data_IF_064471845543
#
_entry.id   IF_064471845543
#
_cell.length_a   1.000
_cell.length_b   1.000
_cell.length_c   1.000
_cell.angle_alpha   90.00
_cell.angle_beta   90.00
_cell.angle_gamma   90.00
#
_symmetry.space_group_name_H-M   'P 1'
#
loop_
_entity.id
_entity.type
_entity.pdbx_description
1 polymer ?
#
# COMPACT_ATOMS: atom_id res chain seq x y z
N UNK A 1 -22.96 -6.17 -8.01
CA UNK A 1 -22.89 -4.76 -8.67
C UNK A 1 -22.01 -4.76 -9.89
N UNK A 2 -21.94 -4.73 -11.01
CA UNK A 2 -20.84 -5.10 -11.78
C UNK A 2 -20.50 -3.49 -11.54
N UNK A 3 -18.70 -3.19 -11.81
CA UNK A 3 -18.20 -2.17 -12.29
C UNK A 3 -17.87 -2.06 -12.95
N UNK A 4 -18.18 -0.93 -13.76
CA UNK A 4 -18.24 -0.16 -15.37
C UNK A 4 -17.86 1.41 -14.73
N UNK A 5 -16.95 1.74 -15.87
CA UNK A 5 -16.31 3.15 -16.28
C UNK A 5 -17.22 4.25 -16.04
N UNK A 6 -18.35 4.23 -16.38
CA UNK A 6 -19.35 5.49 -15.83
C UNK A 6 -19.53 5.64 -14.82
N UNK A 7 -19.71 4.24 -13.99
CA UNK A 7 -19.90 4.02 -12.24
C UNK A 7 -18.92 4.77 -11.93
N UNK A 8 -17.47 4.33 -12.14
CA UNK A 8 -16.37 4.32 -11.52
C UNK A 8 -16.16 5.91 -11.41
N UNK A 9 -16.35 6.76 -13.04
CA UNK A 9 -15.87 8.10 -12.69
C UNK A 9 -17.01 8.87 -12.19
N UNK A 10 -18.03 8.32 -12.17
CA UNK A 10 -19.29 8.89 -10.91
C UNK A 10 -18.60 9.13 -9.49
N UNK A 11 -18.47 8.03 -9.40
CA UNK A 11 -17.89 7.83 -7.38
C UNK A 11 -16.73 9.02 -7.41
N UNK A 12 -15.34 8.96 -8.32
CA UNK A 12 -14.72 9.87 -8.60
C UNK A 12 -14.99 11.59 -8.67
N UNK A 13 -16.46 11.95 -8.88
CA UNK A 13 -16.64 13.04 -9.01
C UNK A 13 -17.62 13.15 -7.64
N UNK A 14 -17.99 12.31 -7.19
CA UNK A 14 -18.86 12.23 -6.00
C UNK A 14 -17.99 12.45 -4.95
N UNK A 15 -16.91 12.39 -4.78
CA UNK A 15 -15.79 11.66 -3.81
C UNK A 15 -14.76 13.11 -4.02
N UNK A 16 -14.61 13.85 -4.88
CA UNK A 16 -13.52 14.47 -5.23
C UNK A 16 -14.13 15.65 -4.29
N UNK A 17 -12.75 15.96 -3.42
CA UNK A 17 -13.06 17.35 -2.21
C UNK A 17 -12.15 18.53 -2.99
N UNK A 18 -12.99 19.24 -3.69
CA UNK A 18 -12.37 20.54 -4.30
C UNK A 18 -12.26 21.32 -3.22
N UNK A 19 -10.86 21.85 -3.92
CA UNK A 19 -10.51 23.16 -2.86
C UNK A 19 -9.46 22.79 -2.15
N UNK A 20 -9.04 21.85 -2.42
CA UNK A 20 -7.89 20.86 -1.46
C UNK A 20 -6.62 21.38 -2.50
N UNK A 21 -6.47 21.95 -3.39
CA UNK A 21 -5.43 22.34 -3.87
C UNK A 21 -5.46 24.08 -4.10
N UNK A 22 -4.46 24.93 -4.41
CA UNK A 22 -4.17 25.67 -4.00
C UNK A 22 -4.41 26.69 -5.36
N UNK A 23 -4.28 26.00 -6.67
CA UNK A 23 -4.08 26.00 -8.21
C UNK A 23 -5.18 25.53 -8.73
N UNK A 24 -6.33 26.51 -9.41
CA UNK A 24 -7.00 25.62 -10.37
C UNK A 24 -6.97 24.56 -11.24
N UNK A 25 -5.69 24.84 -11.72
CA UNK A 25 -5.27 24.08 -12.75
C UNK A 25 -4.64 22.49 -12.70
N UNK A 26 -3.89 23.08 -11.30
CA UNK A 26 -3.24 21.92 -10.45
C UNK A 26 -3.83 20.37 -9.90
N UNK A 27 -5.54 21.23 -9.77
CA UNK A 27 -6.20 20.36 -9.37
C UNK A 27 -7.28 19.49 -10.47
N UNK A 28 -7.43 20.33 -12.00
CA UNK A 28 -7.52 19.89 -12.85
C UNK A 28 -6.81 18.60 -13.26
N UNK A 29 -5.28 18.63 -13.26
CA UNK A 29 -4.69 18.00 -13.54
C UNK A 29 -4.72 16.80 -12.61
N UNK A 30 -4.52 16.82 -11.44
CA UNK A 30 -5.04 15.55 -10.81
C UNK A 30 -6.15 15.12 -10.95
N UNK A 31 -7.50 15.83 -11.40
CA UNK A 31 -8.53 15.30 -11.79
C UNK A 31 -8.58 14.10 -12.78
N UNK A 32 -7.74 14.97 -13.85
CA UNK A 32 -7.55 14.16 -15.21
C UNK A 32 -6.72 13.22 -15.01
N UNK A 33 -5.73 12.85 -14.10
CA UNK A 33 -5.20 11.54 -13.76
C UNK A 33 -5.23 10.75 -13.06
N UNK A 34 -7.06 10.98 -12.25
CA UNK A 34 -7.49 10.38 -11.50
C UNK A 34 -8.63 9.40 -12.30
N UNK A 35 -8.70 10.32 -13.28
CA UNK A 35 -10.02 9.79 -14.46
C UNK A 35 -9.39 8.70 -15.40
N UNK A 36 -8.17 9.09 -16.10
CA UNK A 36 -7.02 8.33 -16.41
C UNK A 36 -7.07 6.76 -15.98
N UNK A 37 -6.35 6.82 -14.64
CA UNK A 37 -6.26 6.23 -13.79
C UNK A 37 -7.49 4.65 -13.64
N UNK A 38 -8.26 5.12 -13.47
CA UNK A 38 -9.30 4.29 -12.72
C UNK A 38 -10.01 4.04 -14.12
N UNK A 39 -10.34 4.36 -15.41
CA UNK A 39 -10.39 4.26 -16.95
C UNK A 39 -9.70 2.86 -17.18
N UNK A 40 -8.08 2.83 -17.09
CA UNK A 40 -7.29 1.70 -17.19
C UNK A 40 -7.77 0.60 -16.32
N UNK A 41 -7.39 1.21 -14.86
CA UNK A 41 -8.24 -0.26 -13.89
C UNK A 41 -9.16 -0.78 -14.44
N UNK A 42 -10.60 0.10 -14.46
CA UNK A 42 -11.92 -0.79 -14.72
C UNK A 42 -11.63 -1.79 -15.84
N UNK A 43 -10.81 -0.97 -17.16
CA UNK A 43 -10.83 -1.54 -18.02
C UNK A 43 -9.89 -3.34 -17.94
N UNK A 44 -9.19 -3.27 -16.82
CA UNK A 44 -8.47 -4.66 -16.58
C UNK A 44 -8.83 -5.03 -15.99
N UNK A 45 -9.67 -4.97 -14.52
CA UNK A 45 -10.62 -5.69 -13.65
C UNK A 45 -11.31 -6.26 -14.59
N UNK A 46 -12.72 -5.59 -15.90
CA UNK A 46 -13.40 -6.29 -16.03
C UNK A 46 -13.10 -7.45 -16.83
N UNK A 47 -12.12 -7.54 -17.49
CA UNK A 47 -12.16 -9.08 -18.25
C UNK A 47 -11.68 -10.18 -16.95
N UNK A 48 -11.49 -10.17 -15.95
CA UNK A 48 -11.28 -10.53 -15.18
C UNK A 48 -11.40 -10.39 -13.37
N UNK A 49 -12.85 -10.38 -12.94
CA UNK A 49 -13.43 -9.94 -11.51
C UNK A 49 -12.68 -10.46 -10.94
N UNK A 50 -12.42 -9.59 -9.79
CA UNK A 50 -12.11 -10.58 -8.26
C UNK A 50 -13.01 -11.01 -7.51
N UNK A 51 -12.34 -12.17 -7.13
CA UNK A 51 -13.63 -12.45 -5.93
C UNK A 51 -13.08 -11.65 -4.78
N UNK A 52 -13.56 -10.64 -4.52
CA UNK A 52 -13.60 -10.15 -3.33
C UNK A 52 -14.31 -9.76 -2.17
N UNK A 53 -13.05 -10.39 -1.14
CA UNK A 53 -14.03 -10.79 0.18
C UNK A 53 -13.62 -10.26 1.11
N UNK A 54 -12.99 -8.85 1.11
CA UNK A 54 -12.49 -7.59 2.01
C UNK A 54 -11.82 -6.49 1.23
N UNK A 55 -12.20 -5.23 1.24
CA UNK A 55 -11.82 -3.95 0.94
C UNK A 55 -11.51 -3.28 2.30
N UNK A 56 -10.68 -2.63 2.77
CA UNK A 56 -10.49 -1.24 3.48
C UNK A 56 -10.47 -2.32 5.23
N UNK A 57 -9.60 -3.48 5.01
CA UNK A 57 -9.75 -4.17 6.36
C UNK A 57 -8.96 -3.78 7.04
N UNK A 58 -9.24 -3.41 8.20
CA UNK A 58 -8.50 -2.89 9.27
C UNK A 58 -8.14 -4.40 10.40
N UNK A 59 -7.07 -4.28 10.54
CA UNK A 59 -6.30 -4.99 11.41
C UNK A 59 -5.44 -4.63 12.48
N UNK A 60 -5.19 -5.61 13.53
CA UNK A 60 -4.76 -5.46 14.57
C UNK A 60 -4.10 -6.71 15.18
N UNK A 61 -2.61 -7.19 14.99
CA UNK A 61 -1.82 -8.25 15.59
C UNK A 61 -0.83 -7.59 16.26
N UNK A 62 -0.44 -8.84 17.82
CA UNK A 62 0.60 -8.79 18.62
C UNK A 62 2.09 -9.26 17.66
N UNK A 63 3.11 -8.68 17.98
CA UNK A 63 4.38 -9.14 17.82
C UNK A 63 5.15 -9.26 19.24
N UNK A 64 4.89 -10.19 19.86
CA UNK A 64 5.91 -10.16 21.22
C UNK A 64 4.68 -9.18 21.79
N UNK A 65 5.57 -7.92 22.29
CA UNK A 65 5.07 -7.04 23.13
C UNK A 65 5.11 -5.77 22.49
N UNK A 66 5.02 -5.66 20.91
CA UNK A 66 4.80 -4.72 19.84
C UNK A 66 3.67 -5.01 19.37
N UNK A 67 2.49 -3.54 19.57
CA UNK A 67 1.39 -3.65 18.49
C UNK A 67 1.28 -3.34 17.22
N UNK A 68 0.98 -4.11 16.33
CA UNK A 68 1.26 -3.55 14.62
C UNK A 68 -0.30 -3.25 14.71
N UNK A 69 -1.01 -2.17 13.93
CA UNK A 69 -2.01 -1.83 13.31
C UNK A 69 -1.92 -1.75 11.73
N UNK A 70 -2.95 -1.68 11.28
CA UNK A 70 -2.52 -1.03 9.41
C UNK A 70 -4.32 -1.20 8.92
N UNK A 71 -4.70 -1.29 7.76
CA UNK A 71 -5.41 -1.47 6.60
C UNK A 71 -5.16 -2.21 5.53
N UNK A 72 -6.09 -3.23 5.22
CA UNK A 72 -5.36 -3.93 3.97
C UNK A 72 -6.05 -3.53 2.92
N UNK A 73 -5.51 -2.78 1.67
CA UNK A 73 -6.88 -1.97 1.05
C UNK A 73 -8.09 -3.15 0.04
N UNK A 74 -7.44 -4.79 -0.32
CA UNK A 74 -8.12 -5.62 -0.70
C UNK A 74 -7.99 -6.93 -0.88
N UNK A 75 -8.31 -7.80 0.09
CA UNK A 75 -7.94 -9.49 0.12
C UNK A 75 -9.21 -10.07 -1.21
N UNK A 76 -8.75 -10.77 -2.18
CA UNK A 76 -9.80 -11.74 -2.69
C UNK A 76 -9.39 -12.97 -2.15
N UNK A 77 -10.21 -14.09 -2.93
CA UNK A 77 -10.46 -15.54 -2.50
C UNK A 77 -10.25 -16.00 -3.90
N UNK A 78 -9.32 -16.46 -4.48
CA UNK A 78 -8.83 -17.09 -5.71
C UNK A 78 -8.82 -18.59 -5.50
N UNK A 79 -7.86 -19.05 -5.81
CA UNK A 79 -7.84 -20.75 -5.09
C UNK A 79 -6.96 -20.82 -3.60
N UNK A 80 -6.28 -19.34 -3.47
CA UNK A 80 -5.50 -18.80 -1.86
C UNK A 80 -6.30 -17.32 -1.93
N UNK A 81 -5.57 -16.61 -0.46
CA UNK A 81 -5.97 -15.33 -0.27
C UNK A 81 -4.99 -14.43 -0.70
N UNK A 82 -5.38 -13.24 -1.67
CA UNK A 82 -4.41 -12.70 -2.48
C UNK A 82 -4.66 -11.33 -2.00
N UNK A 83 -3.80 -10.62 -1.45
CA UNK A 83 -3.91 -9.44 -1.00
C UNK A 83 -3.27 -8.97 -1.98
N UNK A 84 -4.52 -7.80 -2.31
CA UNK A 84 -3.89 -6.58 -3.36
C UNK A 84 -4.14 -5.00 -2.52
N UNK A 85 -2.86 -4.11 -2.91
CA UNK A 85 -2.72 -2.92 -2.22
C UNK A 85 -2.10 -1.93 -3.39
N UNK A 86 -2.92 -0.81 -3.57
CA UNK A 86 -3.16 0.23 -4.34
C UNK A 86 -2.06 1.17 -4.62
N UNK A 87 -1.30 1.50 -5.56
CA UNK A 87 -0.52 2.91 -5.44
C UNK A 87 -1.02 3.62 -6.38
N UNK A 88 -0.97 4.82 -5.91
CA UNK A 88 -0.69 6.32 -7.35
C UNK A 88 0.30 6.54 -7.66
N UNK A 89 1.21 5.83 -7.46
CA UNK A 89 2.23 6.12 -7.87
C UNK A 89 2.97 5.32 -9.24
N UNK A 90 4.05 5.73 -9.91
CA UNK A 90 4.59 4.48 -11.22
C UNK A 90 5.35 3.65 -10.76
N UNK A 91 5.28 2.53 -10.64
CA UNK A 91 6.37 1.51 -10.33
C UNK A 91 7.31 1.56 -10.20
N UNK A 92 7.75 1.70 -8.78
CA UNK A 92 9.25 1.67 -8.69
C UNK A 92 9.57 1.13 -7.63
N UNK A 93 8.55 0.04 -6.86
CA UNK A 93 8.87 -1.06 -5.80
C UNK A 93 8.51 -2.42 -6.69
N UNK A 94 9.39 -3.95 -6.03
CA UNK A 94 9.11 -5.02 -6.24
C UNK A 94 8.36 -5.26 -5.23
N UNK A 95 7.12 -6.00 -5.27
CA UNK A 95 6.74 -6.61 -4.21
C UNK A 95 7.36 -7.04 -3.07
N UNK A 96 8.82 -8.25 -3.52
CA UNK A 96 9.45 -9.11 -3.20
C UNK A 96 10.06 -8.24 -1.58
N UNK A 97 10.39 -6.99 -2.01
CA UNK A 97 11.04 -5.30 -1.06
C UNK A 97 9.89 -4.61 -0.30
N UNK A 98 8.56 -5.32 -0.41
CA UNK A 98 7.31 -4.32 0.56
C UNK A 98 7.35 -4.94 1.68
N UNK A 99 7.62 -4.10 2.60
CA UNK A 99 7.72 -4.40 4.17
C UNK A 99 6.65 -4.49 4.10
N UNK A 100 5.27 -3.28 3.78
CA UNK A 100 4.01 -3.12 3.97
C UNK A 100 3.17 -4.53 3.42
N UNK A 101 3.45 -5.50 2.51
CA UNK A 101 3.30 -6.46 2.05
C UNK A 101 3.49 -7.91 2.92
N UNK A 102 4.73 -7.95 3.34
CA UNK A 102 4.86 -8.94 4.73
C UNK A 102 4.08 -8.60 5.70
N UNK A 103 4.16 -7.24 6.46
CA UNK A 103 3.22 -7.06 7.52
C UNK A 103 1.91 -7.62 7.05
N UNK A 104 0.72 -7.55 6.07
CA UNK A 104 -0.14 -8.17 5.46
C UNK A 104 -0.25 -9.60 5.95
N UNK A 105 0.37 -9.85 5.09
CA UNK A 105 1.05 -11.40 5.21
C UNK A 105 1.02 -11.90 6.19
N UNK A 106 2.01 -11.03 7.12
CA UNK A 106 2.39 -11.57 8.91
C UNK A 106 0.67 -11.61 10.02
N UNK A 107 0.12 -10.70 9.50
CA UNK A 107 -0.92 -10.50 10.19
C UNK A 107 -2.20 -11.48 9.56
N UNK A 108 -2.40 -12.13 7.95
CA UNK A 108 -3.20 -13.37 7.66
C UNK A 108 -2.91 -14.50 7.88
N UNK A 109 -1.02 -14.46 8.33
CA UNK A 109 -0.71 -15.94 9.16
C UNK A 109 -1.27 -16.25 10.46
N UNK A 110 -1.25 -15.17 11.29
CA UNK A 110 -1.04 -14.99 12.61
C UNK A 110 -2.92 -15.10 13.13
N UNK A 111 -3.98 -13.98 12.08
CA UNK A 111 -4.94 -14.23 12.19
C UNK A 111 -5.92 -15.21 13.02
N UNK A 112 -6.36 -15.21 13.82
CA UNK A 112 -7.44 -16.38 14.60
C UNK A 112 -9.09 -16.49 13.74
N UNK A 113 -9.16 -15.90 12.77
CA UNK A 113 -9.93 -15.50 11.69
C UNK A 113 -9.98 -16.71 10.46
N UNK A 114 -10.98 -17.77 10.62
CA UNK A 114 -10.61 -19.32 9.92
C UNK A 114 -11.01 -18.99 8.89
N UNK A 115 -11.61 -17.90 7.86
CA UNK A 115 -11.70 -17.62 6.52
C UNK A 115 -10.58 -17.13 5.80
N UNK A 116 -9.75 -16.28 6.92
CA UNK A 116 -8.54 -15.25 6.82
C UNK A 116 -6.93 -15.83 6.63
N UNK A 117 -7.04 -17.22 7.58
CA UNK A 117 -6.17 -17.23 8.26
C UNK A 117 -5.14 -18.44 7.41
N UNK A 118 -3.93 -17.74 6.98
CA UNK A 118 -2.94 -18.53 6.44
C UNK A 118 -2.24 -17.84 5.64
N UNK A 119 -1.16 -18.33 5.24
CA UNK A 119 0.21 -17.71 3.95
C UNK A 119 -0.97 -17.04 2.95
N UNK A 120 -0.56 -15.91 2.19
CA UNK A 120 -1.01 -15.29 1.42
C UNK A 120 -0.84 -16.15 -0.13
N UNK A 121 -1.32 -16.86 -0.58
CA UNK A 121 -0.72 -17.15 -1.77
C UNK A 121 -0.16 -16.49 -3.02
N UNK A 122 -1.01 -14.88 -3.10
CA UNK A 122 0.11 -13.96 -3.90
C UNK A 122 -0.66 -12.54 -2.89
N UNK A 123 0.80 -11.44 -2.93
CA UNK A 123 0.87 -10.65 -2.18
C UNK A 123 1.01 -9.31 -3.79
N UNK A 124 0.26 -8.34 -4.04
CA UNK A 124 0.24 -7.37 -5.13
C UNK A 124 0.36 -5.80 -4.93
N UNK A 125 1.02 -5.48 -5.53
CA UNK A 125 1.15 -4.02 -5.47
C UNK A 125 0.46 -3.81 -6.80
N UNK A 126 -0.58 -3.05 -6.93
CA UNK A 126 -1.72 -2.49 -8.33
C UNK A 126 -0.97 -0.75 -8.45
N UNK A 127 0.05 -0.50 -9.23
CA UNK A 127 0.16 1.07 -9.73
C UNK A 127 -0.41 1.13 -10.68
N UNK A 128 -1.35 2.12 -10.15
CA UNK A 128 -2.87 2.78 -11.17
C UNK A 128 -2.24 3.54 -12.42
N UNK A 129 -0.82 4.07 -11.54
CA UNK A 129 -0.12 4.65 -13.41
C UNK A 129 0.44 4.28 -14.09
N UNK A 130 0.65 3.30 -13.27
CA UNK A 130 1.46 1.80 -14.94
C UNK A 130 0.82 1.23 -15.61
N UNK A 131 0.52 1.77 -17.03
CA UNK A 131 -0.75 1.27 -17.73
C UNK A 131 -0.43 0.32 -18.83
N UNK A 132 1.19 -0.38 -18.71
CA UNK A 132 1.70 -1.40 -19.49
C UNK A 132 1.87 -2.50 -18.57
N UNK A 133 2.08 -2.33 -17.42
CA UNK A 133 2.31 -4.02 -16.09
C UNK A 133 2.28 -2.86 -14.80
N UNK A 134 0.74 -2.92 -14.82
CA UNK A 134 0.29 -2.52 -13.38
C UNK A 134 0.37 -3.64 -12.14
N UNK A 135 0.86 -4.65 -12.28
CA UNK A 135 0.89 -5.47 -11.49
C UNK A 135 2.05 -5.63 -10.96
N UNK A 136 2.46 -5.87 -9.62
CA UNK A 136 4.11 -6.31 -9.33
C UNK A 136 3.22 -7.60 -8.59
N UNK A 137 3.92 -8.80 -8.22
CA UNK A 137 3.54 -9.74 -7.14
C UNK A 137 4.51 -10.61 -6.44
N UNK A 138 4.06 -10.84 -5.31
CA UNK A 138 5.43 -12.04 -4.33
C UNK A 138 4.73 -12.89 -3.90
N UNK A 139 4.74 -13.92 -3.85
CA UNK A 139 4.25 -15.20 -2.35
C UNK A 139 5.53 -15.31 -1.41
N UNK A 140 5.68 -14.30 -0.57
CA UNK A 140 6.25 -14.79 0.79
C UNK A 140 6.23 -16.04 1.09
N UNK A 141 7.78 -16.45 1.48
CA UNK A 141 7.52 -17.97 1.94
C UNK A 141 7.66 -17.39 3.45
N UNK A 142 7.95 -19.00 4.13
CA UNK A 142 7.58 -18.72 5.90
C UNK A 142 9.28 -17.63 6.13
N UNK A 143 9.82 -17.95 5.78
CA UNK A 143 11.32 -17.22 5.92
C UNK A 143 11.27 -15.85 6.13
N UNK A 144 11.13 -15.31 4.60
CA UNK A 144 10.97 -14.16 4.45
C UNK A 144 9.98 -13.76 5.35
N UNK A 145 8.48 -14.01 5.81
CA UNK A 145 8.23 -13.69 7.25
C UNK A 145 8.62 -13.86 8.11
N UNK A 146 9.52 -14.33 8.73
CA UNK A 146 10.33 -14.57 10.26
C UNK A 146 11.11 -13.37 9.54
N UNK A 147 11.88 -12.91 8.87
CA UNK A 147 13.10 -12.20 8.38
C UNK A 147 12.17 -10.67 8.79
N UNK A 148 11.06 -10.65 8.43
CA UNK A 148 10.54 -9.46 8.47
C UNK A 148 9.74 -9.01 9.70
N UNK A 149 9.36 -10.44 10.92
CA UNK A 149 9.84 -10.29 12.31
C UNK A 149 10.70 -9.90 12.97
N UNK A 150 11.32 -9.82 13.11
CA UNK A 150 12.96 -9.78 13.21
C UNK A 150 13.14 -8.13 12.87
N UNK A 151 12.78 -7.75 11.49
CA UNK A 151 13.14 -5.97 10.92
C UNK A 151 12.34 -5.94 12.27
N UNK A 152 11.21 -5.65 12.39
CA UNK A 152 10.17 -5.25 12.83
C UNK A 152 10.36 -5.29 14.58
N UNK A 153 11.07 -6.23 15.09
CA UNK A 153 11.57 -5.88 16.83
C UNK A 153 13.15 -5.34 16.51
N UNK A 154 13.40 -5.64 15.39
CA UNK A 154 14.77 -4.20 15.66
C UNK A 154 14.57 -3.12 15.51
N UNK A 155 13.73 -2.49 14.64
CA UNK A 155 13.09 -0.88 14.75
C UNK A 155 12.65 -0.68 15.51
N UNK A 156 11.69 -2.01 16.41
CA UNK A 156 10.94 -0.90 17.77
C UNK A 156 12.03 -0.82 18.50
N UNK A 157 13.05 -1.48 18.69
CA UNK A 157 14.28 -1.51 19.93
C UNK A 157 14.85 -0.12 19.47
N UNK A 158 15.03 -0.07 18.23
CA UNK A 158 15.76 1.54 17.56
C UNK A 158 14.68 2.79 18.50
N UNK A 159 13.03 2.10 17.94
CA UNK A 159 12.23 3.18 18.36
C UNK A 159 12.43 3.65 20.13
N UNK A 160 12.01 2.41 20.53
CA UNK A 160 12.09 2.48 22.50
C UNK A 160 13.66 3.29 22.66
N UNK A 161 14.35 3.04 21.96
CA UNK A 161 15.96 3.87 22.47
C UNK A 161 16.18 4.96 22.03
N UNK A 162 14.96 5.80 20.86
CA UNK A 162 14.89 7.00 20.81
C UNK A 162 16.17 7.42 19.31
N UNK A 163 16.79 6.14 19.22
CA UNK A 163 17.38 6.24 17.66
C UNK A 163 17.03 6.64 16.24
N UNK A 164 16.85 7.97 16.18
CA UNK A 164 16.47 8.67 15.33
C UNK A 164 17.72 9.27 14.64
N UNK A 165 18.55 8.94 14.64
CA UNK A 165 19.88 9.57 13.74
C UNK A 165 19.21 9.84 12.08
N UNK A 166 19.32 11.21 12.11
CA UNK A 166 18.99 11.15 10.41
C UNK A 166 19.95 10.78 9.57
N UNK A 167 19.94 10.67 8.00
CA UNK A 167 20.72 9.77 7.33
C UNK A 167 20.32 10.56 6.04
N UNK A 168 21.47 11.23 5.65
CA UNK A 168 21.77 12.11 3.89
C UNK A 168 20.89 10.84 3.10
N UNK A 169 19.96 11.29 2.00
CA UNK A 169 19.26 9.96 1.03
C UNK A 169 18.92 11.15 -0.15
N UNK A 170 18.29 10.47 -1.34
CA UNK A 170 17.12 11.07 -1.95
C UNK A 170 16.06 12.36 -0.97
N UNK A 171 15.43 11.11 -0.53
CA UNK A 171 14.39 12.03 0.08
C UNK A 171 14.76 13.42 0.67
N UNK A 172 15.84 13.70 1.21
CA UNK A 172 16.43 15.02 1.25
C UNK A 172 16.07 16.40 0.34
N UNK A 173 16.09 15.83 -0.83
CA UNK A 173 15.44 16.56 -1.80
C UNK A 173 14.15 17.86 -1.70
N UNK A 174 13.16 16.78 -0.68
CA UNK A 174 11.87 16.93 -0.67
C UNK A 174 11.57 17.19 0.71
N UNK A 175 12.41 17.37 1.44
CA UNK A 175 12.37 16.96 3.11
C UNK A 175 12.34 18.48 3.78
N UNK A 176 11.46 18.92 4.37
CA UNK A 176 11.30 20.83 5.13
C UNK A 176 11.94 20.35 6.07
N UNK A 177 12.40 19.36 6.83
CA UNK A 177 13.41 19.75 7.61
C UNK A 177 15.10 20.01 7.16
N UNK A 178 15.00 19.89 5.69
CA UNK A 178 16.47 19.83 5.47
C UNK A 178 17.42 21.25 6.22
N UNK A 179 17.40 22.46 5.87
CA UNK A 179 17.67 23.38 6.12
C UNK A 179 17.59 24.23 7.79
N UNK A 180 16.04 23.98 8.15
CA UNK A 180 15.67 23.92 9.26
C UNK A 180 16.00 23.65 10.38
N UNK A 181 16.09 22.17 10.75
CA UNK A 181 16.30 21.63 12.06
C UNK A 181 17.07 20.41 11.88
N UNK A 182 17.17 19.83 10.65
CA UNK A 182 18.26 18.82 10.50
C UNK A 182 19.61 18.73 10.72
N UNK A 183 20.27 18.20 11.68
CA UNK A 183 21.68 18.51 12.37
C UNK A 183 22.27 17.96 10.82
N UNK A 184 22.42 17.00 9.93
CA UNK A 184 23.20 16.52 9.07
C UNK A 184 23.44 17.71 8.45
N UNK A 185 22.80 18.58 8.00
CA UNK A 185 22.42 19.79 7.29
C UNK A 185 22.82 21.50 7.87
N UNK A 186 23.09 21.04 9.36
CA UNK A 186 23.86 22.22 10.00
C UNK A 186 25.34 22.90 9.29
N UNK A 187 25.70 23.92 9.12
CA UNK A 187 26.98 24.33 8.88
C UNK A 187 27.86 24.72 10.14
#
# INVERSE_FOLDING_TARGET
KNLNEQRALRLLNEEWQSGMFEYKIREEKFKTQGIEMLTHYVKNISKSPPNVIATELNFTFQLNDITIAGTIDRLDKEDGIVITDYKTSKSSTKAKTSLQLAIYSLFLEQTEDLILKGIPEISKLYFLRDFEDPIKEHAFSIDELRDTEQKIIEVSKGIRKKDFNPKKGNHCNWCDYKYLACPVWED
#
